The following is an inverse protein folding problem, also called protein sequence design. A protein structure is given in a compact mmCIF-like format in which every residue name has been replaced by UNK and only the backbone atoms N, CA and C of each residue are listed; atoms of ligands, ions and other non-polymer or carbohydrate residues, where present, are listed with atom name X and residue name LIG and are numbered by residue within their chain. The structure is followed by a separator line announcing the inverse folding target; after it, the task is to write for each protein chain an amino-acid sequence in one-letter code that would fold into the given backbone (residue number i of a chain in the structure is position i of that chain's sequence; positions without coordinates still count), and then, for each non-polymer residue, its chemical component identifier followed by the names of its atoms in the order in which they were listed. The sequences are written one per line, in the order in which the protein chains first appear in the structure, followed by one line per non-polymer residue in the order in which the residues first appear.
data_IF_978652832008
#
_entry.id   IF_978652832008
#
_cell.length_a   1.000
_cell.length_b   1.000
_cell.length_c   1.000
_cell.angle_alpha   90.00
_cell.angle_beta   90.00
_cell.angle_gamma   90.00
#
_symmetry.space_group_name_H-M   'P 1'
#
loop_
_entity.id
_entity.type
_entity.pdbx_description
1 polymer ?
#
# COMPACT_ATOMS: atom_id res chain seq x y z
N UNK A 1 4.93 2.09 -7.70
CA UNK A 1 4.00 2.28 -6.99
C UNK A 1 2.59 1.23 -7.84
N UNK A 2 1.69 0.77 -6.94
CA UNK A 2 0.68 -0.31 -7.21
C UNK A 2 0.07 -0.37 -6.42
N UNK A 3 -1.28 -0.79 -6.61
CA UNK A 3 -2.87 -0.59 -6.46
C UNK A 3 -2.83 -2.03 -5.79
N UNK A 4 -3.25 -2.39 -4.36
CA UNK A 4 -4.00 -4.15 -4.21
C UNK A 4 -5.27 -4.10 -3.43
N UNK A 5 -5.78 -5.24 -3.46
CA UNK A 5 -7.55 -4.96 -2.93
C UNK A 5 -8.47 -4.54 -3.81
N UNK A 6 -9.63 -4.48 -2.80
CA UNK A 6 -10.94 -4.00 -3.25
C UNK A 6 -11.45 -4.78 -3.86
N UNK A 7 -13.21 -4.56 -3.26
CA UNK A 7 -14.18 -5.24 -3.65
C UNK A 7 -14.47 -6.12 -2.35
N UNK A 8 -13.85 -6.11 -1.23
CA UNK A 8 -13.63 -7.07 0.06
C UNK A 8 -12.74 -6.53 0.70
N UNK A 9 -12.59 -7.37 1.79
CA UNK A 9 -11.46 -7.42 3.09
C UNK A 9 -10.36 -8.60 2.63
N UNK A 10 -9.42 -8.30 2.63
CA UNK A 10 -7.96 -9.59 2.71
C UNK A 10 -8.69 -10.97 3.60
N UNK A 11 -8.98 -10.56 5.17
CA UNK A 11 -9.75 -11.67 5.78
C UNK A 11 -10.90 -12.96 4.79
N UNK A 12 -11.93 -11.88 4.12
CA UNK A 12 -12.85 -12.50 3.29
C UNK A 12 -12.00 -13.14 2.10
N UNK A 13 -11.02 -12.79 1.40
CA UNK A 13 -10.34 -13.62 0.68
C UNK A 13 -11.37 -13.26 -0.98
N UNK A 14 -12.22 -11.97 -0.92
CA UNK A 14 -12.79 -11.96 -2.06
C UNK A 14 -12.68 -10.46 -2.87
N UNK A 15 -13.13 -10.44 -3.40
CA UNK A 15 -12.89 -8.97 -4.72
C UNK A 15 -11.13 -8.76 -5.40
N UNK A 16 -10.71 -8.17 -5.14
CA UNK A 16 -9.48 -7.47 -4.96
C UNK A 16 -8.39 -8.75 -4.15
N UNK A 17 -8.81 -9.35 -3.50
CA UNK A 17 -8.01 -10.32 -2.75
C UNK A 17 -8.74 -11.63 -2.77
N UNK A 18 -8.98 -11.72 -3.48
CA UNK A 18 -9.43 -13.32 -4.35
C UNK A 18 -7.79 -13.60 -4.30
N UNK A 19 -7.91 -15.40 -4.78
CA UNK A 19 -6.61 -15.75 -5.04
C UNK A 19 -5.28 -15.63 -5.86
N UNK A 20 -6.30 -15.21 -6.97
CA UNK A 20 -5.41 -15.02 -8.47
C UNK A 20 -4.75 -13.25 -8.60
N UNK A 21 -5.81 -12.70 -8.30
CA UNK A 21 -5.78 -11.32 -7.14
C UNK A 21 -4.17 -10.93 -6.68
N UNK A 22 -4.38 -11.34 -5.67
CA UNK A 22 -3.43 -11.49 -4.42
C UNK A 22 -2.07 -12.40 -5.09
N UNK A 23 -2.02 -13.37 -5.09
CA UNK A 23 -0.95 -13.62 -5.96
C UNK A 23 -0.03 -12.98 -7.23
N UNK A 24 -1.01 -11.96 -7.76
CA UNK A 24 -0.46 -11.21 -8.80
C UNK A 24 0.69 -10.04 -8.41
N UNK A 25 -0.25 -9.93 -6.84
CA UNK A 25 0.16 -8.81 -6.16
C UNK A 25 1.60 -9.27 -5.45
N UNK A 26 1.30 -10.33 -4.92
CA UNK A 26 2.70 -11.02 -4.46
C UNK A 26 3.85 -11.43 -5.42
N UNK A 27 3.52 -12.02 -6.57
CA UNK A 27 4.33 -11.96 -7.88
C UNK A 27 5.23 -10.55 -8.40
N UNK A 28 4.55 -9.45 -8.52
CA UNK A 28 4.86 -8.50 -8.10
C UNK A 28 6.03 -7.87 -7.34
N UNK A 29 5.77 -8.02 -6.07
CA UNK A 29 6.62 -8.13 -4.32
C UNK A 29 8.15 -8.72 -4.95
N UNK A 30 7.77 -9.77 -5.51
CA UNK A 30 8.81 -11.25 -5.53
C UNK A 30 9.89 -10.26 -6.51
N UNK A 31 9.18 -9.43 -8.07
CA UNK A 31 9.91 -9.53 -9.10
C UNK A 31 10.40 -7.81 -8.69
N UNK A 32 9.80 -7.05 -7.34
CA UNK A 32 10.64 -5.95 -7.03
C UNK A 32 11.46 -6.21 -5.96
N UNK A 33 11.39 -7.52 -5.32
CA UNK A 33 12.84 -7.87 -4.50
C UNK A 33 13.65 -8.09 -5.02
N UNK A 34 13.75 -9.27 -6.01
CA UNK A 34 14.40 -9.44 -6.96
C UNK A 34 15.45 -8.19 -7.51
N UNK A 35 14.78 -7.20 -8.35
CA UNK A 35 15.41 -6.69 -8.65
C UNK A 35 16.10 -5.26 -7.71
N UNK A 36 16.29 -5.52 -6.39
CA UNK A 36 16.66 -4.92 -4.99
C UNK A 36 16.07 -4.02 -4.66
N UNK A 37 14.81 -4.00 -4.59
CA UNK A 37 13.98 -2.94 -3.78
C UNK A 37 13.88 -3.63 -2.56
N UNK A 38 13.81 -2.49 -1.46
CA UNK A 38 13.95 -3.09 0.16
C UNK A 38 13.08 -1.77 0.73
N UNK A 39 13.00 -0.58 0.64
CA UNK A 39 12.40 0.09 1.67
C UNK A 39 10.85 0.34 1.23
N UNK A 40 10.01 -0.29 1.58
CA UNK A 40 8.42 -0.10 1.25
C UNK A 40 7.60 0.47 2.57
N UNK A 41 6.51 0.74 1.71
CA UNK A 41 5.37 1.60 2.60
C UNK A 41 4.01 1.19 2.03
N UNK A 42 3.30 0.18 2.93
CA UNK A 42 1.98 0.34 2.82
C UNK A 42 1.15 1.23 3.08
N UNK A 43 0.44 1.89 2.59
CA UNK A 43 -1.06 2.44 2.96
C UNK A 43 -2.21 2.02 2.80
N UNK A 44 -2.92 1.18 3.22
CA UNK A 44 -4.10 0.90 3.30
C UNK A 44 -5.30 1.92 4.10
N UNK A 45 -6.31 1.91 2.92
CA UNK A 45 -7.63 2.44 3.50
C UNK A 45 -8.63 1.93 4.71
N UNK A 46 -8.57 1.00 4.82
CA UNK A 46 -9.16 0.22 6.21
C UNK A 46 -9.06 1.34 7.64
N UNK A 47 -10.33 0.99 8.09
CA UNK A 47 -10.20 2.01 9.32
C UNK A 47 -8.86 0.80 10.59
N UNK A 48 -8.83 2.39 11.30
CA UNK A 48 -7.68 2.27 11.63
C UNK A 48 -6.04 1.85 11.23
N UNK A 49 -6.14 2.07 10.65
CA UNK A 49 -4.22 1.71 9.65
C UNK A 49 -3.74 2.87 9.47
N UNK A 50 -2.51 2.88 10.20
CA UNK A 50 -1.29 3.55 9.77
C UNK A 50 -0.69 3.08 8.48
N UNK A 51 0.25 3.91 7.75
CA UNK A 51 1.11 3.47 6.85
C UNK A 51 2.51 2.63 7.65
N UNK A 52 2.18 1.67 6.94
CA UNK A 52 3.34 0.61 7.28
C UNK A 52 4.83 0.61 7.16
N UNK A 53 5.51 0.56 7.51
CA UNK A 53 7.24 0.85 6.64
C UNK A 53 7.54 -0.65 6.96
N UNK A 54 8.15 -1.02 5.72
CA UNK A 54 9.05 -2.12 5.84
C UNK A 54 9.94 -2.89 4.64
N UNK A 55 11.16 -3.42 4.71
CA UNK A 55 12.35 -3.68 4.21
C UNK A 55 11.59 -5.27 3.39
N UNK A 56 11.78 -5.18 2.45
CA UNK A 56 10.79 -6.14 0.68
C UNK A 56 11.91 -6.92 1.45
N UNK A 57 13.24 -6.63 1.08
CA UNK A 57 14.35 -7.78 1.41
C UNK A 57 14.32 -8.55 2.34
N UNK A 58 13.57 -8.15 3.85
CA UNK A 58 13.85 -9.32 4.78
C UNK A 58 12.49 -9.67 5.22
N UNK A 59 11.72 -9.76 4.10
CA UNK A 59 10.11 -10.68 3.94
C UNK A 59 9.90 -11.80 3.21
N UNK A 60 9.67 -13.07 3.47
CA UNK A 60 9.86 -14.21 3.16
C UNK A 60 8.29 -13.69 2.37
N UNK A 61 7.81 -13.84 1.51
CA UNK A 61 6.69 -13.46 0.74
C UNK A 61 5.99 -15.07 0.26
N UNK A 62 6.44 -15.97 0.85
CA UNK A 62 6.03 -17.29 0.95
C UNK A 62 5.20 -17.67 2.21
N UNK A 63 5.61 -17.46 2.94
CA UNK A 63 5.05 -17.34 4.58
C UNK A 63 4.43 -16.13 5.31
N UNK A 64 5.33 -15.37 4.94
CA UNK A 64 4.81 -13.66 5.33
C UNK A 64 3.72 -12.80 4.75
N UNK A 65 2.61 -12.39 5.35
CA UNK A 65 1.97 -11.21 4.96
C UNK A 65 2.10 -9.78 4.99
N UNK A 66 1.96 -8.87 4.19
CA UNK A 66 2.76 -7.72 4.35
C UNK A 66 1.33 -6.91 4.92
N UNK A 67 0.36 -7.46 4.24
CA UNK A 67 -1.01 -6.53 4.72
C UNK A 67 -1.73 -6.63 5.82
N UNK A 68 -2.70 -5.53 6.12
CA UNK A 68 -3.15 -5.73 7.68
C UNK A 68 -4.38 -7.21 7.14
N UNK A 69 -4.65 -7.92 8.30
CA UNK A 69 -6.29 -8.36 8.48
C UNK A 69 -7.22 -7.85 7.60
N UNK A 70 -7.56 -6.65 8.40
CA UNK A 70 -8.66 -5.90 8.01
C UNK A 70 -8.68 -5.02 6.54
N UNK A 71 -7.18 -5.35 5.84
CA UNK A 71 -6.95 -4.60 4.81
C UNK A 71 -8.48 -4.67 4.06
N UNK A 72 -8.52 -3.43 3.05
CA UNK A 72 -9.49 -3.54 2.33
C UNK A 72 -8.76 -3.24 0.71
N UNK A 73 -8.00 -1.91 0.46
CA UNK A 73 -7.34 -1.68 -0.20
C UNK A 73 -6.28 -0.88 -0.42
N UNK A 74 -5.56 -0.40 -1.11
CA UNK A 74 -4.16 0.23 -0.69
C UNK A 74 -3.22 0.26 -1.93
N UNK A 75 -2.25 1.15 -1.50
CA UNK A 75 -1.30 1.38 -2.14
C UNK A 75 -0.15 1.08 -1.12
N UNK A 76 0.78 0.21 -2.18
CA UNK A 76 2.67 0.20 -2.11
C UNK A 76 3.29 0.61 -2.85
N UNK A 77 4.02 1.41 -2.51
CA UNK A 77 5.51 2.09 -2.80
C UNK A 77 6.83 1.22 -2.29
N UNK A 78 7.36 0.93 -2.99
CA UNK A 78 8.55 0.16 -3.13
C UNK A 78 9.77 0.91 -3.74
N UNK A 79 10.86 1.18 -3.10
CA UNK A 79 11.75 2.10 -3.03
C UNK A 79 12.96 1.12 -3.78
N UNK A 80 14.40 1.69 -4.05
CA UNK A 80 15.49 1.10 -4.59
C UNK A 80 16.24 2.13 -4.23
N UNK A 81 17.08 1.48 -3.05
CA UNK A 81 18.37 2.26 -2.65
C UNK A 81 18.02 4.13 -1.96
N UNK A 82 16.33 3.61 -1.48
CA UNK A 82 16.01 4.99 -0.98
C UNK A 82 15.62 4.50 0.00
N UNK A 83 15.65 5.12 1.17
CA UNK A 83 14.83 5.10 2.93
C UNK A 83 14.65 6.74 3.42
N UNK A 84 13.14 6.57 3.92
CA UNK A 84 13.02 8.22 4.69
C UNK A 84 12.70 7.32 6.48
N UNK A 85 13.09 8.30 7.15
CA UNK A 85 12.89 8.01 8.60
C UNK A 85 11.15 7.56 8.86
N UNK A 86 10.30 6.88 9.49
CA UNK A 86 9.17 6.42 9.55
C UNK A 86 8.79 7.34 10.21
N UNK A 87 9.10 8.55 11.01
CA UNK A 87 8.36 9.54 11.48
C UNK A 87 7.83 10.62 9.77
N UNK A 88 8.98 10.95 9.63
CA UNK A 88 8.13 11.85 7.84
C UNK A 88 7.03 10.81 7.05
N UNK A 89 7.58 9.80 6.88
CA UNK A 89 6.32 8.76 5.85
C UNK A 89 5.20 8.81 6.40
N UNK A 90 5.11 8.86 8.33
CA UNK A 90 3.54 8.76 8.96
C UNK A 90 3.15 10.02 8.43
N UNK A 91 3.73 11.12 8.74
CA UNK A 91 3.43 12.73 8.39
C UNK A 91 2.84 12.72 6.90
N UNK A 92 3.67 12.05 5.90
CA UNK A 92 3.02 12.47 4.52
C UNK A 92 2.06 11.38 3.83
N UNK A 93 1.74 10.38 5.28
CA UNK A 93 0.82 9.60 4.48
C UNK A 93 -0.63 10.01 5.89
N UNK A 94 -0.45 10.85 6.63
CA UNK A 94 -1.49 11.31 7.66
C UNK A 94 -3.19 11.55 6.87
N UNK A 95 -2.50 11.74 5.75
CA UNK A 95 -4.00 12.18 5.17
C UNK A 95 -4.65 11.03 4.44
N UNK A 96 -4.32 10.04 4.44
CA UNK A 96 -4.54 8.78 4.04
C UNK A 96 -5.25 8.12 5.32
N UNK A 97 -5.45 8.31 6.03
CA UNK A 97 -5.62 7.79 7.56
C UNK A 97 -7.12 7.81 7.35
N UNK A 98 -8.41 6.87 7.95
CA UNK A 98 -9.71 7.85 8.02
C UNK A 98 -10.40 7.10 7.04
N UNK A 99 -10.01 5.78 6.32
CA UNK A 99 -11.28 5.33 5.69
C UNK A 99 -11.23 5.52 3.76
N UNK A 100 -12.08 4.77 3.57
CA UNK A 100 -12.73 5.59 1.68
C UNK A 100 -13.58 6.45 2.13
N UNK A 101 -14.15 7.18 3.42
CA UNK A 101 -14.70 8.38 3.40
C UNK A 101 -13.72 9.46 2.75
N UNK A 102 -12.20 9.02 3.52
CA UNK A 102 -11.26 10.56 3.06
C UNK A 102 -10.62 10.21 1.91
N UNK A 103 -10.99 8.97 1.25
CA UNK A 103 -10.45 8.74 -0.61
C UNK A 103 -11.46 9.82 -1.11
N UNK A 104 -12.78 9.48 -1.29
CA UNK A 104 -13.73 10.18 -1.55
C UNK A 104 -13.54 11.59 -1.87
N UNK A 105 -13.75 11.71 -0.33
CA UNK A 105 -13.05 13.67 -0.18
C UNK A 105 -11.85 14.04 -0.80
N UNK A 106 -10.66 12.91 -0.89
CA UNK A 106 -9.73 13.76 -1.84
C UNK A 106 -9.67 13.51 -3.24
N UNK A 107 -10.36 12.61 -3.50
CA UNK A 107 -11.01 12.52 -5.09
C UNK A 107 -11.81 14.02 -5.55
N UNK A 108 -12.13 14.45 -4.37
CA UNK A 108 -12.74 16.09 -4.79
C UNK A 108 -11.79 17.11 -4.40
N UNK A 109 -10.99 17.06 -3.69
CA UNK A 109 -10.55 18.18 -3.31
C UNK A 109 -9.29 17.74 -4.58
N UNK A 110 -8.58 16.77 -4.84
CA UNK A 110 -7.76 16.46 -5.85
C UNK A 110 -7.95 16.77 -7.48
N UNK A 111 -9.88 17.14 -7.43
CA UNK A 111 -10.33 17.51 -8.82
C UNK A 111 -10.25 18.91 -8.81
N UNK A 112 -9.82 19.56 -7.54
CA UNK A 112 -9.67 20.88 -7.56
C UNK A 112 -8.03 21.82 -7.74
N UNK A 113 -7.18 20.60 -7.20
CA UNK A 113 -5.44 20.90 -6.93
C UNK A 113 -4.86 19.98 -7.94
N UNK A 114 -4.31 20.92 -9.02
CA UNK A 114 -3.86 20.70 -10.07
C UNK A 114 -2.30 19.87 -9.77
N UNK A 115 -2.20 18.55 -9.86
CA UNK A 115 -1.08 17.65 -9.76
C UNK A 115 0.11 17.95 -10.62
N UNK A 116 0.14 18.80 -10.98
CA UNK A 116 1.96 19.03 -12.06
C UNK A 116 2.69 19.34 -11.25
N UNK A 117 2.72 19.17 -9.98
CA UNK A 117 4.28 19.79 -9.20
C UNK A 117 4.94 18.51 -8.76
N UNK A 118 4.75 17.20 -8.43
CA UNK A 118 5.46 16.01 -8.13
C UNK A 118 5.98 15.20 -9.35
N UNK A 119 6.76 15.82 -10.00
CA UNK A 119 7.76 14.85 -10.69
C UNK A 119 8.85 15.53 -11.18
#
# INVERSE_FOLDING_TARGET
MFEYGGGGSYEQGQGGWAPHFLRGTLDSLKSLQRCGYDFSILIDYAPGTQAKVFSLQNLDLAVDNPFYRQSIYGNLLCFHQHQYPEAQVQAWCAAYRGGVVNWSVSQWVMGTVNLQRWW
#
